data_IF_217440508834
#
_entry.id   IF_217440508834
#
_cell.length_a   1.000
_cell.length_b   1.000
_cell.length_c   1.000
_cell.angle_alpha   90.00
_cell.angle_beta   90.00
_cell.angle_gamma   90.00
#
_symmetry.space_group_name_H-M   'P 1'
#
loop_
_entity.id
_entity.type
_entity.pdbx_description
1 polymer ?
#
# COMPACT_ATOMS: atom_id res chain seq x y z
N UNK A 1 21.17 -7.05 -4.55
CA UNK A 1 21.26 -5.77 -4.56
C UNK A 1 20.25 -5.27 -3.52
N UNK A 2 19.93 -3.94 -2.62
CA UNK A 2 18.87 -4.17 -1.81
C UNK A 2 17.61 -3.12 -2.52
N UNK A 3 16.58 -3.41 -2.32
CA UNK A 3 15.41 -2.67 -2.29
C UNK A 3 14.61 -2.42 -1.34
N UNK A 4 14.12 -1.04 -1.37
CA UNK A 4 12.73 -1.07 -0.61
C UNK A 4 11.27 -0.24 -1.45
N UNK A 5 10.30 -1.45 -1.29
CA UNK A 5 9.03 -1.34 -1.81
C UNK A 5 8.46 0.31 -0.33
N UNK A 6 8.06 0.72 -1.84
CA UNK A 6 6.98 2.12 -1.11
C UNK A 6 5.29 1.91 -1.91
N UNK A 7 4.75 1.37 -0.70
CA UNK A 7 3.51 1.05 -0.95
C UNK A 7 2.17 1.94 -0.88
N UNK A 8 2.64 2.61 -2.24
CA UNK A 8 2.01 4.46 -2.48
C UNK A 8 0.53 3.50 -3.14
N UNK A 9 0.69 2.03 -3.45
CA UNK A 9 -1.28 1.19 -3.97
C UNK A 9 -1.99 1.13 -2.65
N UNK A 10 -1.78 1.62 -1.26
CA UNK A 10 -2.34 1.10 -0.41
C UNK A 10 -3.04 2.73 -0.20
N UNK A 11 -3.84 2.40 0.20
CA UNK A 11 -5.09 3.81 0.68
C UNK A 11 -5.38 3.28 2.07
N UNK A 12 -4.77 3.31 2.91
CA UNK A 12 -4.90 3.77 4.07
C UNK A 12 -4.19 5.22 4.64
N UNK A 13 -5.15 5.77 4.85
CA UNK A 13 -4.35 7.63 4.93
C UNK A 13 -4.18 7.41 6.31
N UNK A 14 -4.96 6.94 7.57
CA UNK A 14 -4.51 7.55 8.49
C UNK A 14 -3.21 6.84 9.57
N UNK A 15 -2.87 5.48 8.48
CA UNK A 15 -1.66 5.42 8.94
C UNK A 15 -0.68 6.02 8.19
N UNK A 16 -0.75 7.10 6.99
CA UNK A 16 -0.01 7.76 6.78
C UNK A 16 0.04 9.18 7.05
N UNK A 17 -1.03 9.79 7.68
CA UNK A 17 -1.52 11.13 7.61
C UNK A 17 -0.81 11.64 9.46
N UNK A 18 -0.52 10.85 9.69
CA UNK A 18 0.27 11.25 11.32
C UNK A 18 1.47 11.30 11.23
N UNK A 19 2.22 11.87 12.03
CA UNK A 19 4.08 11.67 12.67
C UNK A 19 3.68 12.21 13.95
N UNK A 20 4.22 11.25 15.53
CA UNK A 20 4.88 11.75 15.90
C UNK A 20 6.15 12.30 16.57
N UNK A 21 6.25 13.20 17.23
CA UNK A 21 7.70 13.14 17.71
C UNK A 21 7.70 13.84 19.22
N UNK A 22 9.06 14.10 19.84
CA UNK A 22 9.28 14.37 21.15
C UNK A 22 9.72 15.77 21.62
N UNK A 23 8.50 16.58 21.72
CA UNK A 23 8.60 17.91 22.28
C UNK A 23 9.05 18.24 23.20
N UNK A 24 9.31 19.75 23.51
CA UNK A 24 9.34 20.40 24.84
C UNK A 24 7.99 19.77 25.97
N UNK A 25 6.62 19.13 25.58
CA UNK A 25 5.89 19.40 26.06
C UNK A 25 5.52 17.67 26.13
N UNK A 26 6.84 16.63 25.96
CA UNK A 26 6.68 15.43 25.75
C UNK A 26 5.85 14.77 24.32
N UNK A 27 5.61 13.23 24.26
CA UNK A 27 4.86 13.28 22.94
C UNK A 27 4.29 13.75 22.64
N UNK A 28 3.93 14.45 20.86
CA UNK A 28 2.85 15.18 20.59
C UNK A 28 2.54 14.39 19.06
N UNK A 29 1.44 14.26 18.74
CA UNK A 29 1.08 13.89 17.65
C UNK A 29 0.87 14.77 16.52
N UNK A 30 1.42 15.06 15.08
CA UNK A 30 0.83 16.09 14.14
C UNK A 30 0.56 15.02 12.93
N UNK A 31 -1.31 15.93 12.63
CA UNK A 31 -2.16 15.28 11.53
C UNK A 31 -2.14 16.33 10.73
N UNK A 32 -1.94 15.60 9.93
CA UNK A 32 -2.73 16.05 8.32
C UNK A 32 -4.54 16.30 8.10
N UNK A 33 -4.78 15.76 9.27
CA UNK A 33 -6.55 16.37 9.21
C UNK A 33 -7.39 14.48 8.54
N UNK A 34 -8.62 15.38 8.09
CA UNK A 34 -9.37 14.13 8.16
C UNK A 34 -9.12 13.36 6.22
N UNK A 35 -9.43 12.52 6.09
CA UNK A 35 -9.64 11.72 4.89
C UNK A 35 -10.61 12.43 3.68
N UNK A 36 -9.91 13.33 3.44
CA UNK A 36 -11.05 13.85 1.56
C UNK A 36 -10.91 13.37 0.38
N UNK A 37 -10.84 11.54 0.40
CA UNK A 37 -10.28 10.96 -0.62
C UNK A 37 -10.58 9.52 -0.12
N UNK A 38 -11.91 9.02 0.64
CA UNK A 38 -11.41 7.29 1.29
C UNK A 38 -11.13 6.26 -0.61
N UNK A 39 -10.64 5.80 -0.08
CA UNK A 39 -10.42 4.58 -0.76
C UNK A 39 -8.64 5.37 -1.82
N UNK A 40 -8.37 6.19 -1.83
CA UNK A 40 -8.00 6.73 -3.48
C UNK A 40 -6.41 6.05 -2.65
N UNK A 41 -5.46 5.45 -3.43
CA UNK A 41 -3.88 5.48 -3.26
C UNK A 41 -3.73 6.64 -3.12
N UNK A 42 -2.18 6.07 -1.96
CA UNK A 42 -1.38 7.09 -1.32
C UNK A 42 -0.18 7.55 -2.31
N UNK A 43 -0.17 7.27 -3.79
CA UNK A 43 0.45 7.41 -4.37
C UNK A 43 0.18 8.12 -5.74
N UNK A 44 -1.67 8.53 -5.25
CA UNK A 44 -2.39 9.03 -6.49
C UNK A 44 -2.67 10.30 -5.06
N UNK A 45 -2.42 10.62 -4.04
CA UNK A 45 -2.69 12.18 -3.27
C UNK A 45 -1.60 12.71 -3.00
N UNK A 46 -1.97 14.38 -3.38
CA UNK A 46 -1.45 15.27 -3.04
C UNK A 46 -1.30 15.50 -1.82
N UNK A 47 -0.11 16.09 -0.86
CA UNK A 47 -0.19 16.13 0.70
C UNK A 47 -1.56 17.51 1.08
N UNK A 48 -1.13 18.22 0.32
CA UNK A 48 -2.12 19.57 0.31
C UNK A 48 -1.50 20.64 1.03
N UNK A 49 -2.53 21.80 1.55
CA UNK A 49 -2.01 22.36 2.20
C UNK A 49 -1.65 22.54 3.59
N UNK A 50 -2.62 21.32 4.07
CA UNK A 50 -2.66 21.00 5.60
C UNK A 50 -1.16 20.42 6.10
N UNK A 51 -0.05 20.37 5.11
CA UNK A 51 1.23 19.79 5.32
C UNK A 51 1.98 21.18 5.92
N UNK A 52 1.97 22.24 5.38
CA UNK A 52 2.51 23.89 5.47
C UNK A 52 2.29 23.68 7.34
N UNK A 53 0.69 23.46 7.56
CA UNK A 53 0.57 23.96 9.13
C UNK A 53 1.14 23.22 10.06
N UNK A 54 1.31 21.50 9.43
CA UNK A 54 1.91 20.76 9.95
C UNK A 54 3.43 20.87 10.50
N UNK A 55 4.15 21.28 9.38
CA UNK A 55 5.53 22.00 9.58
C UNK A 55 5.82 23.17 9.91
N UNK A 56 4.91 24.12 10.22
CA UNK A 56 4.88 25.43 11.35
C UNK A 56 4.92 24.72 12.74
N UNK A 57 3.67 24.19 13.09
CA UNK A 57 3.77 23.39 14.50
C UNK A 57 4.62 22.70 14.66
N UNK A 58 5.14 22.23 13.70
CA UNK A 58 6.31 21.11 14.02
C UNK A 58 7.72 21.93 15.03
N UNK A 59 7.60 22.96 13.91
CA UNK A 59 8.86 24.05 13.89
C UNK A 59 8.71 24.72 15.65
N UNK A 60 7.39 24.81 15.89
CA UNK A 60 7.11 25.66 17.17
C UNK A 60 7.18 24.44 18.24
N UNK A 61 6.67 23.33 17.91
CA UNK A 61 6.86 22.52 19.30
C UNK A 61 8.09 21.90 19.62
N UNK A 62 8.95 22.18 18.26
CA UNK A 62 10.69 21.44 18.75
C UNK A 62 12.25 22.61 18.46
N UNK A 63 11.64 23.89 19.35
CA UNK A 63 12.78 25.26 18.86
C UNK A 63 14.21 24.38 19.28
N UNK A 64 15.01 25.59 18.49
CA UNK A 64 16.41 25.13 18.40
C UNK A 64 16.98 25.00 17.13
N UNK A 65 17.98 25.85 17.02
CA UNK A 65 18.34 26.08 15.43
C UNK A 65 18.53 24.54 14.57
N UNK A 66 19.43 23.43 15.52
CA UNK A 66 19.37 22.41 15.24
C UNK A 66 18.10 21.51 14.55
N UNK A 67 17.41 21.83 14.88
CA UNK A 67 15.84 21.22 14.65
C UNK A 67 14.99 22.16 14.02
N UNK A 68 15.15 23.03 13.99
CA UNK A 68 14.86 24.11 12.91
C UNK A 68 15.51 24.12 11.37
N UNK A 69 16.18 23.65 11.17
CA UNK A 69 17.06 23.01 10.13
C UNK A 69 16.45 22.21 9.72
N UNK A 70 16.30 20.95 10.27
CA UNK A 70 15.83 19.38 10.09
C UNK A 70 14.02 20.01 9.79
N UNK A 71 13.40 20.91 10.27
CA UNK A 71 12.05 20.96 9.74
C UNK A 71 12.01 21.54 8.56
N UNK A 72 12.75 22.87 8.05
CA UNK A 72 13.47 23.41 6.61
C UNK A 72 13.76 22.36 5.70
N UNK A 73 14.71 21.13 6.19
CA UNK A 73 14.81 20.73 5.17
C UNK A 73 13.44 19.40 4.96
N UNK A 74 12.59 18.91 5.73
CA UNK A 74 11.38 17.96 5.93
C UNK A 74 10.68 19.13 4.59
N UNK A 75 10.68 20.43 4.74
CA UNK A 75 9.74 21.32 4.07
C UNK A 75 10.07 21.50 2.65
N UNK A 76 11.40 20.87 1.82
CA UNK A 76 12.07 20.51 0.58
C UNK A 76 11.23 20.06 0.19
N UNK A 77 10.64 18.36 1.01
CA UNK A 77 10.27 17.37 0.07
C UNK A 77 8.87 17.32 0.28
N UNK A 78 8.15 17.53 1.92
CA UNK A 78 6.74 17.51 2.10
C UNK A 78 5.59 18.95 1.71
N UNK A 79 5.76 19.21 0.50
CA UNK A 79 5.13 20.54 -0.36
C UNK A 79 3.73 20.18 -0.18
N UNK A 80 2.57 20.86 -0.42
CA UNK A 80 1.50 20.96 -1.00
C UNK A 80 1.42 20.39 -2.41
N UNK A 81 2.28 20.18 -3.08
CA UNK A 81 1.38 19.49 -4.80
C UNK A 81 2.52 18.60 -4.79
N UNK A 82 3.15 17.89 -3.67
CA UNK A 82 3.74 17.00 -3.80
C UNK A 82 2.76 15.33 -3.64
N UNK A 83 3.62 14.39 -4.16
CA UNK A 83 2.65 13.07 -3.64
C UNK A 83 3.46 12.51 -2.61
N UNK A 84 2.53 11.92 -1.68
CA UNK A 84 3.40 10.92 -0.68
C UNK A 84 4.04 10.10 -1.20
N UNK A 85 4.11 9.47 -1.99
CA UNK A 85 5.11 8.64 -2.09
C UNK A 85 6.20 9.44 -2.88
N UNK A 86 6.25 10.56 -3.38
CA UNK A 86 6.96 11.43 -4.13
C UNK A 86 7.98 12.20 -2.75
N UNK A 87 7.76 12.55 -2.17
CA UNK A 87 8.04 13.18 -0.76
C UNK A 87 8.88 12.27 0.07
N UNK A 88 8.59 10.82 0.64
CA UNK A 88 9.00 10.15 0.95
C UNK A 88 9.87 9.28 -0.02
N UNK A 89 10.40 9.43 -0.78
CA UNK A 89 11.06 9.25 -1.89
C UNK A 89 12.02 9.71 -2.01
N UNK A 90 11.48 11.30 -2.05
CA UNK A 90 12.52 12.45 -2.11
C UNK A 90 13.80 12.54 -0.85
N UNK A 91 12.99 12.75 0.22
CA UNK A 91 13.71 12.76 1.18
C UNK A 91 14.35 11.46 1.70
N UNK A 92 14.28 10.20 1.31
CA UNK A 92 14.62 9.17 1.89
C UNK A 92 16.13 9.16 0.78
N UNK A 93 15.86 9.34 -0.47
CA UNK A 93 17.44 9.80 -1.30
C UNK A 93 17.69 10.45 -0.80
N UNK A 94 18.15 11.55 -0.46
CA UNK A 94 18.48 12.86 0.46
C UNK A 94 19.08 12.72 1.81
N UNK A 95 18.55 12.12 2.44
CA UNK A 95 18.98 11.00 3.96
C UNK A 95 20.08 10.01 3.51
N UNK A 96 20.03 9.08 2.49
CA UNK A 96 20.76 7.74 2.48
C UNK A 96 21.92 8.15 1.46
N UNK A 97 21.44 8.71 0.41
CA UNK A 97 22.01 9.18 -0.97
C UNK A 97 22.58 7.85 -1.54
N UNK A 98 24.18 7.75 -1.89
CA UNK A 98 24.50 6.68 -2.34
C UNK A 98 24.65 4.90 -0.94
N UNK A 99 23.92 5.37 -0.34
CA UNK A 99 23.91 3.94 0.69
C UNK A 99 22.55 3.71 0.79
N UNK A 100 21.65 4.54 0.33
CA UNK A 100 20.27 3.97 0.16
C UNK A 100 20.11 2.83 -0.08
N UNK A 101 18.77 1.50 -0.27
CA UNK A 101 18.36 0.95 -1.58
C UNK A 101 17.60 1.58 -2.54
N UNK A 102 17.51 0.45 -3.69
CA UNK A 102 16.89 0.89 -4.85
C UNK A 102 15.67 1.05 -4.07
N UNK A 103 14.81 2.36 -4.17
CA UNK A 103 13.67 2.50 -3.88
C UNK A 103 12.58 2.60 -4.98
N UNK A 104 11.62 1.62 -5.31
CA UNK A 104 10.45 1.23 -5.67
C UNK A 104 9.33 1.60 -5.41
N UNK A 105 8.35 2.12 -6.35
CA UNK A 105 7.14 2.27 -6.28
C UNK A 105 6.43 0.94 -6.48
N UNK A 106 5.36 0.60 -5.72
CA UNK A 106 4.31 -0.10 -6.11
C UNK A 106 3.56 0.26 -7.34
N UNK A 107 3.24 1.85 -7.66
CA UNK A 107 2.55 2.41 -8.72
C UNK A 107 3.19 2.15 -10.03
N UNK A 108 4.67 1.73 -10.19
CA UNK A 108 5.95 2.46 -10.91
C UNK A 108 4.97 1.41 -12.21
N UNK A 109 5.08 2.03 -13.58
CA UNK A 109 3.69 1.38 -14.85
C UNK A 109 4.86 0.20 -15.45
N UNK A 110 6.03 0.35 -15.01
CA UNK A 110 7.28 -1.12 -15.62
C UNK A 110 6.85 -2.72 -14.44
N UNK A 111 6.56 -1.99 -13.21
CA UNK A 111 6.59 -3.16 -12.43
C UNK A 111 5.11 -3.48 -12.19
N UNK A 112 4.04 -2.25 -12.95
CA UNK A 112 2.61 -3.09 -12.84
C UNK A 112 2.61 -4.00 -14.34
N UNK A 113 3.34 -3.80 -15.07
CA UNK A 113 3.39 -4.41 -16.49
C UNK A 113 4.23 -6.00 -15.78
N UNK A 114 5.38 -5.85 -15.44
CA UNK A 114 5.94 -7.11 -14.58
C UNK A 114 5.00 -8.08 -13.58
N UNK A 115 3.93 -7.43 -13.22
CA UNK A 115 3.24 -7.97 -12.46
C UNK A 115 1.86 -8.54 -13.38
N UNK A 116 1.54 -8.01 -14.15
CA UNK A 116 0.56 -8.51 -14.85
C UNK A 116 0.20 -10.04 -15.12
N UNK A 117 1.28 -11.03 -15.39
CA UNK A 117 1.43 -12.75 -15.39
C UNK A 117 0.75 -13.36 -14.23
N UNK A 118 0.85 -12.42 -13.49
CA UNK A 118 0.94 -13.26 -11.90
C UNK A 118 -0.61 -12.61 -11.16
N UNK A 119 -1.04 -11.56 -11.28
CA UNK A 119 -2.19 -11.07 -11.36
C UNK A 119 -2.97 -11.58 -12.38
N UNK A 120 -2.93 -11.98 -13.56
CA UNK A 120 -4.29 -12.98 -13.95
C UNK A 120 -4.15 -14.41 -13.89
N UNK A 121 -2.90 -15.25 -13.51
CA UNK A 121 -2.71 -16.11 -12.74
C UNK A 121 -3.30 -16.69 -11.36
N UNK A 122 -3.47 -15.40 -10.96
CA UNK A 122 -4.67 -15.54 -9.06
C UNK A 122 -6.04 -15.68 -9.96
N UNK A 123 -6.41 -14.85 -10.62
CA UNK A 123 -7.64 -15.30 -11.44
C UNK A 123 -8.09 -15.95 -12.18
N UNK A 124 -6.89 -16.70 -12.96
CA UNK A 124 -7.54 -17.93 -13.24
C UNK A 124 -7.12 -19.05 -12.16
N UNK A 125 -6.52 -19.42 -11.31
CA UNK A 125 -6.43 -20.09 -10.30
C UNK A 125 -7.39 -19.76 -8.91
N UNK A 126 -8.39 -18.96 -9.50
CA UNK A 126 -9.12 -18.35 -8.07
C UNK A 126 -9.97 -19.39 -7.42
N UNK A 127 -9.59 -20.71 -7.60
CA UNK A 127 -11.08 -21.32 -6.81
C UNK A 127 -10.07 -22.18 -5.73
N UNK A 128 -8.88 -23.20 -6.53
CA UNK A 128 -7.62 -23.27 -5.61
C UNK A 128 -6.87 -22.29 -4.73
N UNK A 129 -6.88 -21.10 -4.94
CA UNK A 129 -6.32 -20.02 -4.41
C UNK A 129 -7.51 -20.05 -3.18
N UNK A 130 -8.48 -19.60 -3.47
CA UNK A 130 -9.41 -19.44 -2.53
C UNK A 130 -8.95 -20.28 -1.15
N UNK A 131 -9.30 -21.82 -1.56
CA UNK A 131 -8.93 -22.93 -1.04
C UNK A 131 -7.69 -23.30 -0.33
N UNK A 132 -7.07 -22.94 -1.10
CA UNK A 132 -5.25 -22.65 -0.04
C UNK A 132 -5.45 -21.69 0.50
N UNK A 133 -5.75 -20.72 0.29
CA UNK A 133 -5.97 -19.69 1.55
C UNK A 133 -6.53 -20.23 2.76
N UNK A 134 -7.74 -20.53 2.57
CA UNK A 134 -8.82 -21.16 3.58
C UNK A 134 -8.29 -22.51 4.92
N UNK A 135 -7.23 -23.13 3.76
CA UNK A 135 -6.96 -24.12 4.69
C UNK A 135 -5.72 -23.83 5.86
N UNK A 136 -4.72 -22.83 4.68
CA UNK A 136 -4.10 -22.23 5.56
C UNK A 136 -4.13 -21.67 6.78
N UNK A 137 -5.31 -21.12 6.46
CA UNK A 137 -6.11 -20.20 7.94
C UNK A 137 -6.57 -21.34 9.08
N UNK A 138 -6.88 -22.41 8.41
CA UNK A 138 -7.24 -22.98 9.82
C UNK A 138 -5.99 -24.14 9.93
N UNK A 139 -4.94 -24.44 9.52
CA UNK A 139 -3.60 -24.65 10.21
C UNK A 139 -3.22 -23.60 11.46
N UNK A 140 -3.12 -22.07 10.84
CA UNK A 140 -2.37 -21.31 11.67
C UNK A 140 -3.47 -21.56 12.69
N UNK A 141 -4.66 -21.86 12.71
CA UNK A 141 -5.68 -21.79 14.17
C UNK A 141 -5.84 -22.97 14.77
N UNK A 142 -5.81 -23.73 14.44
CA UNK A 142 -5.02 -25.11 14.62
C UNK A 142 -4.07 -25.53 15.39
N UNK A 143 -2.53 -24.66 15.25
CA UNK A 143 -1.97 -24.73 15.61
C UNK A 143 -1.48 -23.82 16.90
N UNK A 144 -2.71 -23.25 17.23
CA UNK A 144 -2.85 -22.10 18.22
C UNK A 144 -2.50 -20.39 17.81
N UNK A 145 -2.32 -20.28 17.04
CA UNK A 145 -1.82 -18.63 16.84
C UNK A 145 -3.02 -17.99 15.94
N UNK A 146 -3.20 -16.78 16.45
CA UNK A 146 -4.22 -16.34 15.57
C UNK A 146 -3.89 -15.44 14.42
N UNK A 147 -5.05 -15.35 13.52
CA UNK A 147 -4.85 -14.92 12.19
C UNK A 147 -4.60 -13.15 12.29
N UNK A 148 -3.47 -12.72 11.47
CA UNK A 148 -3.33 -11.37 11.30
C UNK A 148 -3.96 -10.62 10.42
N UNK A 149 -4.13 -11.49 9.01
CA UNK A 149 -5.30 -10.96 8.34
C UNK A 149 -6.69 -11.73 8.37
N UNK A 150 -7.29 -11.21 8.40
CA UNK A 150 -9.15 -11.71 8.47
C UNK A 150 -9.57 -12.45 7.25
N UNK A 151 -9.80 -14.03 7.49
CA UNK A 151 -10.56 -14.26 6.07
C UNK A 151 -11.85 -13.62 5.47
N UNK A 152 -11.71 -13.20 4.59
CA UNK A 152 -12.45 -12.89 3.37
C UNK A 152 -13.32 -13.46 2.24
N UNK A 153 -14.18 -14.62 2.98
CA UNK A 153 -14.84 -15.65 1.41
C UNK A 153 -15.49 -14.57 0.83
N UNK A 154 -15.48 -15.10 -0.65
CA UNK A 154 -15.65 -14.47 -1.67
C UNK A 154 -15.32 -13.24 -2.14
N UNK A 155 -14.29 -12.54 -1.74
CA UNK A 155 -13.58 -11.63 -2.09
C UNK A 155 -12.17 -12.32 -2.59
N UNK A 156 -11.78 -11.12 -3.59
CA UNK A 156 -10.60 -11.52 -4.44
C UNK A 156 -9.28 -10.87 -3.85
N UNK A 157 -7.77 -11.69 -3.90
CA UNK A 157 -6.87 -11.15 -3.64
C UNK A 157 -6.77 -9.49 -4.03
N UNK A 158 -7.48 -9.44 -4.75
CA UNK A 158 -6.70 -7.90 -6.19
C UNK A 158 -8.13 -7.27 -5.81
N UNK A 159 -7.18 -5.72 -6.14
CA UNK A 159 -8.42 -4.40 -5.84
C UNK A 159 -8.55 -4.39 -7.68
N UNK A 160 -9.22 -3.39 -7.96
CA UNK A 160 -9.40 -2.15 -9.24
C UNK A 160 -9.64 -0.99 -8.72
N UNK A 161 -8.69 0.04 -9.28
CA UNK A 161 -8.58 1.34 -9.32
C UNK A 161 -10.14 2.00 -9.98
N UNK A 162 -11.32 2.09 -9.94
CA UNK A 162 -12.22 2.35 -10.06
C UNK A 162 -12.90 3.77 -9.73
N UNK A 163 -13.09 4.73 -10.50
CA UNK A 163 -13.25 6.47 -10.12
C UNK A 163 -12.33 7.10 -9.24
N UNK A 164 -10.85 6.50 -9.62
CA UNK A 164 -10.07 6.97 -8.53
C UNK A 164 -10.07 6.30 -7.29
N UNK A 165 -11.05 4.95 -7.29
CA UNK A 165 -10.99 4.21 -5.78
C UNK A 165 -10.43 2.97 -6.20
N UNK A 166 -9.22 2.80 -4.94
CA UNK A 166 -9.09 1.30 -4.96
C UNK A 166 -10.16 0.60 -4.11
N UNK A 167 -11.12 -0.58 -4.91
CA UNK A 167 -12.20 -1.39 -4.83
C UNK A 167 -11.41 -2.46 -4.72
N UNK A 168 -11.91 -2.86 -3.77
CA UNK A 168 -11.79 -4.38 -3.16
C UNK A 168 -13.18 -5.48 -4.86
N UNK A 169 -12.28 -6.43 -5.16
CA UNK A 169 -13.05 -7.28 -6.12
C UNK A 169 -14.10 -8.32 -5.03
N UNK A 170 -15.44 -8.35 -5.38
CA UNK A 170 -15.87 -9.44 -5.11
C UNK A 170 -16.31 -10.69 -5.93
N UNK A 171 -16.04 -11.97 -5.71
CA UNK A 171 -16.93 -12.85 -6.54
C UNK A 171 -18.21 -13.08 -6.60
N UNK A 172 -19.43 -13.24 -7.86
CA UNK A 172 -20.18 -13.70 -7.87
C UNK A 172 -20.27 -14.97 -8.57
N UNK A 173 -20.28 -16.16 -7.55
CA UNK A 173 -20.56 -17.06 -8.52
C UNK A 173 -19.35 -17.82 -8.99
N UNK A 174 -19.15 -18.80 -10.41
CA UNK A 174 -17.98 -18.70 -10.68
C UNK A 174 -17.46 -17.22 -11.87
N UNK A 175 -18.22 -17.15 -12.99
CA UNK A 175 -18.19 -16.55 -13.69
C UNK A 175 -18.00 -14.63 -13.81
N UNK A 176 -18.77 -14.09 -12.66
CA UNK A 176 -19.15 -12.83 -12.52
C UNK A 176 -18.13 -12.43 -11.61
N UNK A 177 -18.52 -11.03 -11.14
CA UNK A 177 -17.74 -10.34 -10.15
C UNK A 177 -18.37 -9.10 -10.34
N UNK A 178 -17.90 -8.26 -8.97
CA UNK A 178 -18.52 -6.80 -8.42
C UNK A 178 -17.55 -6.17 -8.07
N UNK A 179 -17.71 -4.52 -7.78
CA UNK A 179 -16.48 -3.85 -6.61
C UNK A 179 -17.36 -3.20 -6.03
N UNK A 180 -16.97 -3.78 -4.53
CA UNK A 180 -17.42 -3.10 -3.47
C UNK A 180 -17.82 -2.21 -3.34
N UNK A 181 -18.77 -1.47 -2.94
CA UNK A 181 -19.51 -0.22 -2.69
C UNK A 181 -20.05 0.49 -4.28
N UNK A 182 -19.80 -0.53 -4.94
CA UNK A 182 -20.01 0.43 -6.28
C UNK A 182 -21.25 -1.02 -7.20
N UNK A 183 -22.31 -1.19 -6.43
CA UNK A 183 -23.41 -2.52 -7.13
C UNK A 183 -23.89 -2.52 -8.25
N UNK A 184 -23.73 -1.59 -8.97
CA UNK A 184 -23.92 -0.99 -10.52
C UNK A 184 -22.72 -1.72 -11.60
N UNK A 185 -21.74 -1.72 -11.01
CA UNK A 185 -20.44 -2.39 -11.72
C UNK A 185 -20.24 -3.60 -11.34
N UNK A 186 -21.37 -4.35 -12.35
CA UNK A 186 -21.32 -5.63 -12.21
C UNK A 186 -21.00 -6.43 -13.67
N UNK A 187 -19.39 -7.12 -13.55
CA UNK A 187 -18.80 -7.46 -14.36
C UNK A 187 -18.75 -8.98 -14.47
N UNK A 188 -18.29 -9.46 -15.73
CA UNK A 188 -17.82 -10.65 -16.08
C UNK A 188 -16.01 -10.98 -15.71
N UNK A 189 -15.65 -12.45 -15.08
CA UNK A 189 -14.43 -12.38 -14.67
C UNK A 189 -13.40 -12.56 -15.99
N UNK A 190 -14.01 -12.22 -17.25
CA UNK A 190 -12.78 -12.08 -18.55
C UNK A 190 -12.88 -10.44 -18.61
N UNK A 191 -14.01 -9.40 -18.29
CA UNK A 191 -13.19 -8.09 -18.21
C UNK A 191 -12.20 -8.24 -17.52
N UNK A 192 -11.92 -8.58 -15.87
CA UNK A 192 -10.90 -8.44 -15.35
C UNK A 192 -9.67 -9.20 -15.72
N UNK A 193 -9.45 -10.33 -16.61
CA UNK A 193 -8.45 -11.09 -17.19
C UNK A 193 -8.24 -9.39 -18.85
N UNK A 194 -9.07 -8.94 -19.18
CA UNK A 194 -8.44 -7.93 -20.67
C UNK A 194 -8.10 -6.70 -19.69
N UNK A 195 -8.84 -6.10 -18.34
CA UNK A 195 -8.26 -5.33 -17.95
C UNK A 195 -6.83 -5.33 -16.84
N UNK A 196 -6.50 -6.55 -16.77
CA UNK A 196 -5.21 -6.63 -16.44
C UNK A 196 -4.08 -7.14 -17.39
N UNK A 197 -4.77 -7.59 -18.80
CA UNK A 197 -3.59 -7.18 -19.97
C UNK A 197 -3.37 -6.43 -20.80
N UNK A 198 -4.19 -5.27 -20.39
CA UNK A 198 -4.52 -4.02 -21.23
C UNK A 198 -4.02 -2.68 -20.57
N UNK A 199 -4.53 -2.88 -19.13
CA UNK A 199 -4.38 -1.93 -18.00
C UNK A 199 -3.91 -2.24 -16.67
N UNK A 200 -2.65 -2.92 -16.33
CA UNK A 200 -1.84 -3.64 -15.37
C UNK A 200 -1.99 -2.51 -14.04
N UNK A 201 -2.02 -1.01 -14.64
CA UNK A 201 -1.43 0.32 -13.49
C UNK A 201 -2.74 -0.13 -12.86
N UNK A 202 -3.97 -0.40 -13.18
CA UNK A 202 -5.14 0.17 -12.00
C UNK A 202 -5.99 -1.01 -11.50
N UNK A 203 -4.72 -2.22 -11.67
CA UNK A 203 -4.73 -3.36 -10.51
C UNK A 203 -4.07 -3.80 -9.72
N UNK A 204 -4.41 -3.82 -8.52
CA UNK A 204 -3.17 -3.68 -7.12
C UNK A 204 -3.60 -4.85 -6.29
N UNK A 205 -2.71 -5.46 -5.42
CA UNK A 205 -2.33 -6.59 -4.56
C UNK A 205 -2.80 -6.44 -3.77
N UNK A 206 -3.59 -7.56 -2.86
CA UNK A 206 -3.83 -7.36 -1.22
C UNK A 206 -3.01 -7.69 -0.41
N UNK A 207 -2.48 -7.46 0.42
CA UNK A 207 -1.02 -7.81 1.40
C UNK A 207 -0.76 -9.00 1.45
N UNK A 208 -1.45 -10.08 1.26
CA UNK A 208 -1.10 -11.17 0.95
C UNK A 208 -0.93 -11.71 -0.27
N UNK A 209 -1.55 -11.26 -1.48
CA UNK A 209 -0.92 -11.61 -2.46
C UNK A 209 0.08 -10.52 -3.08
N UNK A 210 0.28 -9.38 -2.73
CA UNK A 210 0.98 -8.49 -2.83
C UNK A 210 2.48 -9.48 -2.44
N UNK A 211 3.02 -10.51 -1.40
CA UNK A 211 4.31 -10.34 -1.15
C UNK A 211 4.26 -11.64 -2.09
N UNK A 212 3.57 -12.61 -2.53
CA UNK A 212 3.51 -13.59 -3.33
C UNK A 212 3.96 -12.97 -4.59
N UNK A 213 3.36 -12.06 -5.42
CA UNK A 213 3.49 -11.25 -6.65
C UNK A 213 4.51 -10.84 -6.61
N UNK A 214 5.18 -10.27 -5.30
CA UNK A 214 6.68 -9.08 -5.03
C UNK A 214 8.07 -10.37 -5.33
N UNK A 215 7.57 -11.46 -4.66
CA UNK A 215 8.47 -12.31 -4.91
C UNK A 215 8.66 -12.87 -6.32
N UNK A 216 7.87 -13.32 -6.80
CA UNK A 216 7.46 -13.60 -8.51
C UNK A 216 8.15 -13.14 -9.36
N UNK A 217 7.96 -11.60 -9.18
CA UNK A 217 8.34 -10.56 -9.84
C UNK A 217 10.28 -10.27 -9.48
N UNK A 218 10.09 -10.26 -8.35
CA UNK A 218 11.78 -10.00 -7.85
C UNK A 218 12.77 -10.71 -8.00
N UNK A 219 12.26 -12.44 -7.55
CA UNK A 219 13.29 -13.54 -6.99
C UNK A 219 13.89 -13.34 -5.86
N UNK A 220 12.90 -13.04 -5.01
CA UNK A 220 13.43 -12.37 -4.03
C UNK A 220 14.10 -13.12 -3.13
N UNK A 221 15.54 -13.14 -2.54
CA UNK A 221 16.45 -13.90 -1.91
C UNK A 221 16.23 -13.60 -0.16
N UNK A 222 16.11 -12.55 0.27
CA UNK A 222 15.93 -12.13 1.63
C UNK A 222 14.87 -11.11 1.76
N UNK A 223 13.67 -11.14 2.31
CA UNK A 223 12.56 -10.05 3.05
C UNK A 223 13.04 -9.53 4.35
N UNK A 224 13.14 -8.20 4.37
CA UNK A 224 12.98 -7.85 6.09
C UNK A 224 11.52 -7.44 6.27
N UNK A 225 10.99 -7.97 7.51
CA UNK A 225 9.84 -7.95 7.92
C UNK A 225 9.55 -7.31 9.30
N UNK A 226 8.67 -6.28 9.14
CA UNK A 226 8.14 -5.85 10.37
C UNK A 226 7.48 -7.17 11.19
N UNK A 227 7.38 -6.82 12.66
CA UNK A 227 5.97 -7.66 13.17
C UNK A 227 4.96 -8.22 12.97
N UNK A 228 4.12 -6.85 12.44
CA UNK A 228 2.70 -7.25 11.69
C UNK A 228 3.02 -7.98 10.49
N UNK A 229 4.13 -8.02 9.66
CA UNK A 229 4.32 -8.46 8.12
C UNK A 229 4.67 -9.94 8.78
N UNK A 230 5.75 -10.25 9.66
CA UNK A 230 6.23 -11.69 10.17
C UNK A 230 4.89 -12.23 10.83
N UNK A 231 3.70 -11.56 11.32
CA UNK A 231 2.60 -12.05 11.95
C UNK A 231 1.73 -12.83 10.28
N UNK A 232 1.35 -12.19 9.53
CA UNK A 232 0.67 -12.60 8.36
C UNK A 232 1.42 -13.76 6.78
N UNK A 233 2.52 -13.33 7.09
CA UNK A 233 3.54 -14.09 6.36
C UNK A 233 3.08 -15.65 6.17
N UNK A 234 2.93 -16.98 7.58
CA UNK A 234 2.18 -17.43 7.33
C UNK A 234 1.14 -17.97 6.52
N UNK A 235 0.04 -16.90 6.40
CA UNK A 235 -0.88 -17.05 5.16
C UNK A 235 -0.39 -16.92 4.30
N UNK A 236 0.46 -16.61 3.52
CA UNK A 236 1.08 -16.64 2.24
C UNK A 236 0.98 -17.65 1.27
#
# INVERSE_FOLDING_TARGET
>A
MALFWIATEDHDFRESSRASFFTQNGPQTFDLGEDRAPLRPMGLRELGPEVDRVLAELREAIPGERFGAWVDELGQWYRPENRFGEAFAGLMVHLLGRRGPLLVDSLLPALKQAQAPWMRRLVELRQPVLEATAERDREIEAAGFPLQVRPQPGASPLFVLHEGQRRRIEWLGEDRLRLRGSPAVERDVDWLLAVIDREPEIVSAGVLARSAIQDAVLGTGLQILGPGELAYLPQV
#
